data_IF_787288213047
#
_entry.id   IF_787288213047
#
_cell.length_a   1.000
_cell.length_b   1.000
_cell.length_c   1.000
_cell.angle_alpha   90.00
_cell.angle_beta   90.00
_cell.angle_gamma   90.00
#
_symmetry.space_group_name_H-M   'P 1'
#
loop_
_entity.id
_entity.type
_entity.pdbx_description
1 polymer ?
#
# COMPACT_ATOMS: atom_id res chain seq x y z
N UNK A 1 6.76 -7.84 -3.91
CA UNK A 1 6.07 -7.18 -3.02
C UNK A 1 6.57 -7.42 -1.42
N UNK A 2 6.47 -6.16 -0.72
CA UNK A 2 7.96 -6.22 0.42
C UNK A 2 7.32 -5.63 1.68
N UNK A 3 7.48 -5.96 2.87
CA UNK A 3 7.10 -5.57 4.01
C UNK A 3 7.59 -3.95 4.67
N UNK A 4 6.86 -3.20 4.76
CA UNK A 4 7.65 -2.20 4.89
C UNK A 4 8.39 -1.56 6.59
N UNK A 5 7.99 -2.71 7.68
CA UNK A 5 9.01 -2.91 8.80
C UNK A 5 10.49 -3.16 8.41
N UNK A 6 10.06 -4.50 8.12
CA UNK A 6 11.47 -5.58 8.22
C UNK A 6 12.14 -5.73 6.86
N UNK A 7 11.38 -5.19 5.78
CA UNK A 7 11.98 -5.07 4.31
C UNK A 7 12.45 -6.49 3.61
N UNK A 8 12.06 -7.38 4.25
CA UNK A 8 11.85 -8.94 3.60
C UNK A 8 10.77 -8.75 2.21
N UNK A 9 11.24 -9.39 1.36
CA UNK A 9 10.48 -9.32 0.23
C UNK A 9 9.51 -11.14 0.40
N UNK A 10 8.38 -10.80 0.31
CA UNK A 10 7.49 -11.71 0.53
C UNK A 10 6.46 -12.09 -0.63
N UNK A 11 5.90 -13.66 -0.88
CA UNK A 11 4.20 -13.39 -1.57
C UNK A 11 3.60 -12.73 -0.61
N UNK A 12 2.68 -12.62 -1.57
CA UNK A 12 1.53 -11.28 -1.56
C UNK A 12 0.61 -12.21 -0.71
N UNK A 13 0.54 -13.11 -0.49
CA UNK A 13 -0.17 -13.93 0.75
C UNK A 13 -0.04 -13.71 1.66
N UNK A 14 1.50 -13.24 2.43
CA UNK A 14 2.12 -13.59 3.01
C UNK A 14 2.00 -12.58 3.95
N UNK A 15 1.62 -11.27 3.15
CA UNK A 15 1.89 -9.51 3.58
C UNK A 15 0.00 -9.78 4.01
N UNK A 16 -0.14 -8.61 4.74
CA UNK A 16 -0.90 -7.67 5.37
C UNK A 16 -1.22 -6.38 5.07
N UNK A 17 -2.52 -5.59 5.24
CA UNK A 17 -2.47 -4.14 5.45
C UNK A 17 -2.08 -3.97 7.01
N UNK A 18 -1.54 -3.01 6.78
CA UNK A 18 -1.14 -2.29 8.31
C UNK A 18 -1.32 -0.69 8.68
N UNK A 19 -1.72 -0.45 9.81
CA UNK A 19 -1.93 1.10 9.83
C UNK A 19 -1.29 1.72 10.49
N UNK A 20 -0.13 2.62 10.60
CA UNK A 20 0.83 3.17 10.69
C UNK A 20 0.51 3.86 12.07
N UNK A 21 -0.65 4.54 11.95
CA UNK A 21 -1.58 4.97 13.18
C UNK A 21 -2.36 3.94 13.40
N UNK A 22 -2.81 3.42 14.46
CA UNK A 22 -3.97 2.24 14.24
C UNK A 22 -5.48 2.94 14.31
N UNK A 23 -6.36 1.96 14.18
CA UNK A 23 -7.52 2.40 14.07
C UNK A 23 -7.74 3.06 15.89
N UNK A 24 -7.54 2.19 17.09
CA UNK A 24 -7.76 2.34 18.56
C UNK A 24 -6.83 3.55 18.59
N UNK A 25 -5.86 4.55 18.13
CA UNK A 25 -5.34 5.48 18.25
C UNK A 25 -6.05 6.23 17.52
N UNK A 26 -6.83 6.89 16.66
CA UNK A 26 -7.43 7.45 15.40
C UNK A 26 -6.97 7.33 14.35
N UNK A 27 -6.62 6.25 13.92
CA UNK A 27 -5.95 6.48 12.56
C UNK A 27 -7.20 5.95 11.53
N UNK A 28 -7.31 6.57 10.75
CA UNK A 28 -8.38 5.94 9.57
C UNK A 28 -7.41 5.18 7.88
N UNK A 29 -8.73 4.44 7.51
CA UNK A 29 -8.17 3.66 6.49
C UNK A 29 -7.45 4.89 4.86
N UNK A 30 -6.54 5.44 5.22
CA UNK A 30 -6.36 6.11 3.85
C UNK A 30 -4.86 6.09 3.41
N UNK A 31 -4.80 6.40 2.03
CA UNK A 31 -3.47 6.38 1.82
C UNK A 31 -2.55 6.51 2.42
N UNK A 32 -2.88 7.72 3.05
CA UNK A 32 -1.11 8.34 4.14
C UNK A 32 -1.09 7.62 5.74
N UNK A 33 -2.03 6.27 5.79
CA UNK A 33 -1.92 6.18 6.74
C UNK A 33 -1.52 4.02 6.83
N UNK A 34 -1.65 3.80 5.65
CA UNK A 34 -2.20 2.16 5.15
C UNK A 34 -0.42 1.78 4.72
N UNK A 35 0.26 0.46 5.45
CA UNK A 35 1.36 -0.07 4.42
C UNK A 35 1.02 -1.47 4.39
N UNK A 36 1.58 -2.21 3.47
CA UNK A 36 2.08 -3.48 3.22
C UNK A 36 3.23 -3.82 4.52
N UNK A 37 2.48 -5.34 5.46
CA UNK A 37 3.42 -5.40 6.70
C UNK A 37 3.41 -6.94 6.65
N UNK A 38 4.35 -7.73 6.78
CA UNK A 38 3.96 -9.53 7.29
C UNK A 38 3.49 -9.92 8.20
N UNK A 39 3.13 -10.66 8.65
CA UNK A 39 2.48 -11.07 10.14
C UNK A 39 2.93 -11.25 10.88
N UNK A 40 4.65 -11.19 10.95
CA UNK A 40 5.56 -11.27 12.35
C UNK A 40 5.28 -9.70 13.14
N UNK A 41 5.71 -8.95 11.75
CA UNK A 41 6.38 -7.40 12.09
C UNK A 41 4.54 -6.85 12.14
N UNK A 42 3.75 -7.18 11.59
CA UNK A 42 2.05 -6.20 11.97
C UNK A 42 1.87 -6.59 13.38
N UNK A 43 1.91 -8.39 13.85
CA UNK A 43 1.82 -8.80 15.60
C UNK A 43 2.40 -7.54 16.32
N UNK A 44 3.66 -7.83 16.10
CA UNK A 44 5.03 -7.23 16.95
C UNK A 44 4.40 -5.67 17.08
N UNK A 45 3.76 -4.84 16.10
CA UNK A 45 3.37 -3.20 16.12
C UNK A 45 2.39 -3.27 16.71
N UNK A 46 1.04 -4.13 16.28
CA UNK A 46 0.22 -4.21 17.18
C UNK A 46 -0.34 -2.87 16.82
N UNK A 47 -1.13 -2.64 18.12
CA UNK A 47 -1.82 -1.02 18.31
C UNK A 47 -0.91 -0.44 18.70
N UNK A 48 0.85 -0.42 18.74
CA UNK A 48 1.29 0.72 18.88
C UNK A 48 1.71 1.74 17.53
N UNK A 49 1.96 3.05 18.55
CA UNK A 49 2.28 3.84 17.28
C UNK A 49 3.84 3.79 16.96
N UNK A 50 4.54 4.16 15.76
CA UNK A 50 5.51 3.58 15.29
C UNK A 50 6.71 4.21 16.49
N UNK A 51 6.59 5.30 16.78
CA UNK A 51 7.61 5.79 17.97
C UNK A 51 7.54 4.88 18.99
N UNK A 52 6.76 4.42 19.64
CA UNK A 52 6.28 3.53 20.76
C UNK A 52 7.33 2.18 20.70
N UNK A 53 7.26 1.42 19.87
CA UNK A 53 8.16 0.41 19.21
C UNK A 53 9.45 0.91 18.39
N UNK A 54 9.31 1.71 17.76
CA UNK A 54 10.51 2.23 16.65
C UNK A 54 10.22 1.28 15.46
N UNK A 55 9.10 1.15 14.96
CA UNK A 55 9.10 0.50 13.93
C UNK A 55 8.28 1.47 12.90
N UNK A 56 9.07 1.94 11.96
CA UNK A 56 8.52 2.95 10.84
C UNK A 56 8.51 2.29 10.13
N UNK A 57 7.62 2.73 8.87
CA UNK A 57 7.46 2.32 7.62
C UNK A 57 8.68 2.80 6.50
N UNK A 58 9.65 1.80 6.33
CA UNK A 58 10.89 2.02 4.97
C UNK A 58 10.55 3.14 4.23
N UNK A 59 8.97 3.40 3.72
CA UNK A 59 8.42 4.70 2.75
C UNK A 59 7.32 4.80 3.64
N UNK A 60 7.27 6.42 3.71
CA UNK A 60 6.56 6.96 3.98
C UNK A 60 4.95 6.70 3.31
N UNK A 61 3.78 6.23 4.19
CA UNK A 61 2.35 5.96 3.46
C UNK A 61 2.11 6.85 2.70
N UNK A 62 1.99 7.42 0.88
CA UNK A 62 1.17 8.40 0.10
C UNK A 62 0.59 7.56 -0.32
N UNK A 63 -0.46 8.60 -1.49
CA UNK A 63 -0.66 8.12 -2.67
C UNK A 63 -0.04 8.35 -3.57
N UNK A 64 0.16 6.93 -4.49
CA UNK A 64 1.04 7.15 -5.65
C UNK A 64 0.41 8.14 -6.80
N UNK A 65 1.12 8.92 -7.32
CA UNK A 65 0.60 9.52 -9.00
C UNK A 65 0.04 9.38 -9.82
N UNK A 66 -0.41 9.66 -10.61
CA UNK A 66 -0.56 8.91 -11.72
C UNK A 66 0.41 8.73 -12.56
N UNK A 67 1.47 8.81 -12.66
CA UNK A 67 2.84 8.62 -13.76
C UNK A 67 3.10 7.19 -12.72
N UNK A 68 3.68 7.32 -11.76
CA UNK A 68 3.97 6.16 -10.78
C UNK A 68 3.14 4.77 -10.62
N UNK A 69 1.61 5.22 -10.84
CA UNK A 69 0.65 4.12 -11.36
C UNK A 69 0.75 3.61 -12.89
N UNK A 70 1.08 4.28 -13.85
CA UNK A 70 1.47 3.91 -14.82
C UNK A 70 2.17 3.16 -15.30
N UNK A 71 3.78 3.55 -14.39
CA UNK A 71 5.19 3.16 -14.49
C UNK A 71 5.20 1.69 -13.99
N UNK A 72 4.34 1.37 -13.10
CA UNK A 72 4.37 0.37 -12.56
C UNK A 72 2.89 -0.84 -12.90
N UNK A 73 2.17 -0.61 -13.38
CA UNK A 73 1.50 -0.57 -14.59
C UNK A 73 1.80 -1.31 -15.95
N UNK A 74 2.89 -0.67 -16.31
CA UNK A 74 3.77 -0.85 -17.67
C UNK A 74 4.24 -2.32 -17.19
N UNK A 75 4.85 -2.73 -16.20
CA UNK A 75 5.55 -4.01 -15.54
C UNK A 75 4.89 -4.75 -15.56
N UNK A 76 2.81 -4.93 -15.95
CA UNK A 76 2.36 -5.79 -16.34
C UNK A 76 2.85 -6.50 -17.59
N UNK A 77 2.45 -7.84 -17.96
CA UNK A 77 2.64 -8.13 -19.50
C UNK A 77 1.46 -7.97 -20.12
N UNK A 78 1.91 -7.40 -21.41
CA UNK A 78 0.66 -7.04 -22.46
C UNK A 78 0.14 -8.30 -21.88
N UNK A 79 -1.52 -8.01 -22.00
CA UNK A 79 -2.65 -8.92 -21.89
C UNK A 79 -2.81 -9.26 -20.25
N UNK A 80 -1.83 -9.09 -18.92
CA UNK A 80 -2.50 -9.19 -17.70
C UNK A 80 -2.97 -8.04 -17.13
N UNK A 81 -3.38 -7.02 -17.56
CA UNK A 81 -3.91 -5.89 -16.87
C UNK A 81 -5.56 -6.46 -15.67
N UNK A 82 -5.11 -6.38 -14.38
CA UNK A 82 -6.40 -7.16 -13.42
C UNK A 82 -7.23 -5.63 -13.62
N UNK A 83 -8.12 -6.19 -13.61
CA UNK A 83 -9.70 -4.86 -14.23
C UNK A 83 -9.32 -3.99 -13.16
N UNK A 84 -9.19 -3.91 -11.56
CA UNK A 84 -9.42 -3.28 -10.97
C UNK A 84 -8.58 -2.18 -10.98
N UNK A 85 -7.16 -2.38 -11.72
CA UNK A 85 -6.87 -1.03 -11.98
C UNK A 85 -7.03 -0.38 -13.36
N UNK A 86 -8.08 -0.78 -14.27
CA UNK A 86 -7.96 0.33 -15.63
C UNK A 86 -8.61 1.56 -14.67
N UNK A 87 -9.57 1.13 -13.30
CA UNK A 87 -10.09 2.94 -12.96
C UNK A 87 -9.02 3.13 -12.63
N UNK A 88 -8.13 3.03 -12.00
CA UNK A 88 -6.90 4.09 -11.49
C UNK A 88 -5.51 4.33 -12.62
N UNK A 89 -5.78 3.82 -13.58
CA UNK A 89 -4.89 3.79 -15.07
C UNK A 89 -5.10 4.92 -15.45
N UNK A 90 -7.10 5.29 -15.81
CA UNK A 90 -7.45 6.05 -16.82
C UNK A 90 -8.02 7.11 -16.05
N UNK A 91 -7.50 7.47 -14.89
CA UNK A 91 -8.41 8.54 -14.13
C UNK A 91 -8.57 9.95 -14.93
N UNK A 92 -7.43 10.02 -15.34
CA UNK A 92 -7.35 11.67 -16.45
C UNK A 92 -7.88 11.28 -17.50
N UNK A 93 -8.33 10.10 -17.98
CA UNK A 93 -9.43 10.79 -19.40
C UNK A 93 -10.82 11.07 -18.77
N UNK A 94 -11.07 11.99 -19.48
CA UNK A 94 -12.40 13.05 -19.41
C UNK A 94 -13.28 11.37 -20.14
N UNK A 95 -14.06 10.96 -19.26
CA UNK A 95 -14.89 10.16 -18.99
C UNK A 95 -16.16 10.71 -20.30
N UNK A 96 -16.02 10.60 -21.74
CA UNK A 96 -16.62 11.58 -22.42
C UNK A 96 -18.25 10.64 -22.63
N UNK A 97 -19.69 11.57 -22.12
CA UNK A 97 -20.45 11.10 -21.52
C UNK A 97 -21.56 10.36 -22.65
N UNK A 98 -21.91 9.01 -22.86
CA UNK A 98 -22.59 8.00 -23.54
C UNK A 98 -23.92 9.04 -23.54
#
# INVERSE_FOLDING_TARGET
FTCQYCGNALPTQELTFDHVIPRSRGGHTLWGNVVTACSPCNLLKGNHLPHEVRMFPLVPPAQPTSHLLQEHGRGFPPNYLHESWRDFLYWDSELDPS
#
